data_IF_365174510512
#
_entry.id   IF_365174510512
#
_cell.length_a   1.000
_cell.length_b   1.000
_cell.length_c   1.000
_cell.angle_alpha   90.00
_cell.angle_beta   90.00
_cell.angle_gamma   90.00
#
_symmetry.space_group_name_H-M   'P 1'
#
loop_
_entity.id
_entity.type
_entity.pdbx_description
1 polymer ?
#
# COMPACT_ATOMS: atom_id res chain seq x y z
N UNK A 1 -41.52 15.96 -25.96
CA UNK A 1 -41.25 16.63 -24.86
C UNK A 1 -40.66 15.30 -24.47
N UNK A 2 -41.47 13.99 -24.15
CA UNK A 2 -40.60 13.04 -23.65
C UNK A 2 -39.06 12.12 -23.85
N UNK A 3 -38.84 12.77 -25.76
CA UNK A 3 -37.77 12.10 -26.15
C UNK A 3 -36.55 13.20 -25.74
N UNK A 4 -37.08 14.32 -25.45
CA UNK A 4 -36.37 15.25 -25.23
C UNK A 4 -35.10 14.93 -23.87
N UNK A 5 -36.41 14.66 -23.04
CA UNK A 5 -36.00 14.44 -21.59
C UNK A 5 -35.46 12.54 -21.36
N UNK A 6 -35.41 12.29 -22.17
CA UNK A 6 -34.59 10.68 -22.31
C UNK A 6 -33.36 11.07 -22.90
N UNK A 7 -33.22 11.73 -24.00
CA UNK A 7 -32.06 12.16 -24.45
C UNK A 7 -31.11 13.09 -23.31
N UNK A 8 -31.91 14.15 -22.50
CA UNK A 8 -30.81 14.85 -21.24
C UNK A 8 -30.36 13.81 -20.68
N UNK A 9 -31.09 12.84 -20.21
CA UNK A 9 -30.70 11.73 -19.22
C UNK A 9 -29.63 10.63 -19.52
N UNK A 10 -29.69 10.67 -21.01
CA UNK A 10 -28.29 10.12 -21.28
C UNK A 10 -27.19 10.31 -21.04
N UNK A 11 -27.24 12.00 -21.37
CA UNK A 11 -26.19 12.66 -21.25
C UNK A 11 -25.30 12.59 -19.51
N UNK A 12 -26.17 12.54 -19.08
CA UNK A 12 -25.67 12.52 -17.45
C UNK A 12 -24.86 11.46 -16.68
N UNK A 13 -25.33 10.14 -17.31
CA UNK A 13 -24.80 8.76 -17.09
C UNK A 13 -23.03 8.58 -17.29
N UNK A 14 -22.72 9.89 -18.77
CA UNK A 14 -21.56 9.78 -19.11
C UNK A 14 -20.44 10.48 -18.41
N UNK A 15 -20.62 10.71 -17.15
CA UNK A 15 -19.53 11.24 -16.58
C UNK A 15 -18.62 10.64 -15.45
N UNK A 16 -18.73 9.20 -15.51
CA UNK A 16 -17.89 8.71 -14.29
C UNK A 16 -16.01 8.26 -15.07
N UNK A 17 -15.48 9.10 -15.59
CA UNK A 17 -14.36 8.90 -15.53
C UNK A 17 -13.45 8.34 -14.28
N UNK A 18 -13.71 7.24 -14.03
CA UNK A 18 -12.11 7.04 -13.22
C UNK A 18 -11.21 7.06 -13.84
N UNK A 19 -10.33 8.27 -13.72
CA UNK A 19 -8.86 8.53 -14.08
C UNK A 19 -8.35 7.61 -13.28
N UNK A 20 -7.78 6.31 -13.61
CA UNK A 20 -6.69 5.50 -12.94
C UNK A 20 -5.30 6.50 -12.87
N UNK A 21 -4.72 6.63 -11.86
CA UNK A 21 -4.35 7.68 -11.75
C UNK A 21 -2.66 6.36 -11.52
N UNK A 22 -1.98 6.83 -12.89
CA UNK A 22 -0.87 6.14 -12.71
C UNK A 22 0.65 6.81 -11.87
N UNK A 23 0.42 5.97 -10.83
CA UNK A 23 1.56 6.51 -9.82
C UNK A 23 3.02 6.33 -10.37
N UNK A 24 3.05 5.59 -11.59
CA UNK A 24 4.64 5.36 -12.29
C UNK A 24 4.98 7.04 -12.70
N UNK A 25 3.84 7.95 -13.08
CA UNK A 25 4.42 9.40 -13.57
C UNK A 25 4.94 10.08 -12.63
N UNK A 26 4.60 10.37 -11.33
CA UNK A 26 4.74 11.23 -10.02
C UNK A 26 6.12 10.74 -9.25
N UNK A 27 6.97 9.95 -9.61
CA UNK A 27 8.24 9.62 -8.48
C UNK A 27 9.07 10.02 -9.49
N UNK A 28 9.81 10.81 -8.25
CA UNK A 28 11.41 11.58 -8.63
C UNK A 28 12.96 10.65 -8.16
N UNK A 29 12.60 9.43 -8.02
CA UNK A 29 13.65 8.69 -7.30
C UNK A 29 13.95 7.05 -8.24
N UNK A 30 14.89 6.85 -8.32
CA UNK A 30 15.63 5.67 -8.90
C UNK A 30 15.82 4.59 -7.65
N UNK A 31 15.59 3.44 -7.49
CA UNK A 31 16.18 2.93 -6.57
C UNK A 31 17.08 1.57 -6.85
N UNK A 32 18.84 1.95 -6.14
CA UNK A 32 20.24 1.61 -6.19
C UNK A 32 20.13 0.43 -5.58
N UNK A 33 19.57 0.67 -4.28
CA UNK A 33 20.24 -0.31 -3.19
C UNK A 33 18.48 -0.87 -2.43
N UNK A 34 18.57 -1.74 -1.92
CA UNK A 34 17.21 -2.40 -1.37
C UNK A 34 17.74 -3.39 0.30
N UNK A 35 17.41 -3.26 1.08
CA UNK A 35 17.62 -4.09 2.22
C UNK A 35 16.09 -4.17 3.00
N UNK A 36 15.81 -5.52 3.33
CA UNK A 36 15.29 -5.57 4.54
C UNK A 36 15.05 -6.41 5.73
N UNK A 37 14.28 -6.41 6.51
CA UNK A 37 14.11 -6.74 7.86
C UNK A 37 12.54 -7.66 8.14
N UNK A 38 12.68 -8.28 8.87
CA UNK A 38 11.14 -8.76 9.27
C UNK A 38 10.10 -9.45 8.23
N UNK A 39 8.82 -9.10 8.02
CA UNK A 39 8.11 -10.10 7.16
C UNK A 39 8.13 -10.13 5.92
N UNK A 40 8.86 -11.14 5.65
CA UNK A 40 9.05 -11.67 4.13
C UNK A 40 8.21 -11.00 2.98
N UNK A 41 6.86 -11.62 3.17
CA UNK A 41 6.10 -11.76 1.91
C UNK A 41 5.37 -10.24 1.71
N UNK A 42 5.46 -9.42 2.90
CA UNK A 42 5.24 -8.26 2.83
C UNK A 42 6.38 -7.56 2.23
N UNK A 43 7.49 -7.75 2.68
CA UNK A 43 8.84 -6.36 2.09
C UNK A 43 8.99 -6.73 0.57
N UNK A 44 8.34 -8.60 0.36
CA UNK A 44 8.89 -8.76 -1.31
C UNK A 44 7.64 -7.63 -1.70
N UNK A 45 6.40 -7.95 -1.08
CA UNK A 45 5.40 -6.57 -2.22
C UNK A 45 5.21 -5.47 -2.35
N UNK A 46 6.34 -5.33 -1.19
CA UNK A 46 6.87 -3.26 -0.72
C UNK A 46 7.93 -3.06 -1.78
N UNK A 47 8.86 -4.33 -1.97
CA UNK A 47 10.14 -3.64 -2.64
C UNK A 47 9.26 -3.86 -4.51
N UNK A 48 8.52 -4.96 -4.77
CA UNK A 48 7.90 -4.92 -6.36
C UNK A 48 7.41 -3.10 -6.27
N UNK A 49 6.46 -3.38 -5.86
CA UNK A 49 5.82 -1.82 -6.12
C UNK A 49 7.08 -0.94 -5.92
N UNK A 50 7.46 -0.34 -5.14
CA UNK A 50 8.73 0.62 -4.87
C UNK A 50 9.61 0.25 -6.28
N UNK A 51 9.90 -0.75 -6.99
CA UNK A 51 10.61 -1.17 -7.63
C UNK A 51 9.87 -0.64 -9.00
N UNK A 52 8.34 -1.03 -9.23
CA UNK A 52 8.05 -0.41 -10.70
C UNK A 52 7.93 0.62 -10.82
N UNK A 53 7.81 1.53 -9.48
CA UNK A 53 7.02 2.97 -9.19
C UNK A 53 8.53 3.99 -9.88
N UNK A 54 9.92 2.97 -9.47
CA UNK A 54 11.08 3.50 -9.61
C UNK A 54 11.62 4.65 -11.46
N UNK A 55 11.97 5.63 -11.35
CA UNK A 55 12.39 5.93 -12.72
C UNK A 55 13.97 5.94 -12.35
N UNK A 56 14.25 5.64 -14.12
CA UNK A 56 15.84 5.34 -14.34
C UNK A 56 16.34 6.41 -14.06
N UNK A 57 15.90 7.95 -14.35
CA UNK A 57 16.64 9.10 -14.47
C UNK A 57 16.40 10.18 -13.51
N UNK A 58 15.90 9.94 -12.37
CA UNK A 58 16.07 10.31 -11.82
C UNK A 58 17.01 10.50 -10.08
N UNK A 59 16.85 11.04 -8.77
CA UNK A 59 17.27 10.81 -7.99
C UNK A 59 17.46 9.64 -7.19
N UNK A 60 19.17 8.95 -7.30
CA UNK A 60 19.11 7.37 -7.16
C UNK A 60 19.67 7.57 -5.25
N UNK A 61 18.56 6.20 -4.80
CA UNK A 61 18.56 6.39 -3.26
C UNK A 61 18.84 4.88 -3.16
N UNK A 62 19.26 4.51 -1.97
CA UNK A 62 19.22 2.84 -1.27
C UNK A 62 17.91 3.25 -0.26
N UNK A 63 17.24 2.13 0.22
CA UNK A 63 16.39 1.80 1.24
C UNK A 63 16.87 0.73 1.93
N UNK A 64 16.76 1.02 2.87
CA UNK A 64 16.58 -0.18 4.00
C UNK A 64 15.06 0.02 4.92
N UNK A 65 14.46 -1.17 4.55
CA UNK A 65 12.78 -1.51 5.59
C UNK A 65 12.96 -2.19 6.41
N UNK A 66 12.29 -2.43 7.44
CA UNK A 66 11.90 -3.13 8.45
C UNK A 66 10.30 -3.08 8.72
N UNK A 67 9.60 -4.58 8.53
CA UNK A 67 8.20 -4.64 8.71
C UNK A 67 7.78 -5.16 9.89
N UNK A 68 6.85 -5.47 10.56
CA UNK A 68 6.51 -6.02 11.79
C UNK A 68 4.90 -6.27 11.33
N UNK A 69 4.07 -7.20 11.45
CA UNK A 69 3.20 -7.82 11.53
C UNK A 69 2.56 -7.91 12.80
N UNK A 70 1.38 -7.56 12.99
CA UNK A 70 0.35 -7.92 14.58
C UNK A 70 -0.66 -8.16 13.94
N UNK A 71 -1.36 -9.43 14.57
CA UNK A 71 -2.63 -10.13 14.28
C UNK A 71 -3.37 -9.75 16.07
N UNK A 72 -4.30 -9.38 16.55
CA UNK A 72 -5.20 -9.37 17.47
C UNK A 72 -6.87 -9.72 17.33
N UNK A 73 -7.34 -10.10 17.75
CA UNK A 73 -8.65 -10.06 18.43
C UNK A 73 -9.81 -9.40 18.12
N UNK A 74 -9.94 -9.19 16.74
CA UNK A 74 -10.85 -8.11 16.72
C UNK A 74 -12.52 -8.20 17.24
N UNK A 75 -13.25 -9.31 16.90
CA UNK A 75 -14.54 -9.83 17.22
C UNK A 75 -14.72 -10.87 17.77
N UNK A 76 -15.99 -11.55 18.83
CA UNK A 76 -16.32 -12.50 19.12
C UNK A 76 -18.25 -12.28 18.99
N UNK A 77 -18.26 -13.36 18.58
CA UNK A 77 -19.36 -13.69 19.20
C UNK A 77 -20.66 -14.41 20.73
N UNK A 78 -21.52 -14.23 20.51
CA UNK A 78 -22.04 -14.81 21.70
C UNK A 78 -21.95 -15.87 22.53
N UNK A 79 -21.03 -16.79 21.67
CA UNK A 79 -20.20 -17.91 21.94
C UNK A 79 -19.02 -17.96 22.77
N UNK A 80 -18.94 -16.72 22.77
CA UNK A 80 -16.98 -15.88 22.81
C UNK A 80 -16.08 -17.02 21.72
N UNK A 81 -16.85 -17.46 20.66
CA UNK A 81 -16.24 -17.59 18.87
C UNK A 81 -15.45 -16.51 18.59
N UNK A 82 -14.49 -16.61 17.79
CA UNK A 82 -13.72 -15.74 16.96
C UNK A 82 -14.59 -15.56 15.59
N UNK A 83 -14.73 -14.12 15.79
CA UNK A 83 -15.38 -13.95 14.32
C UNK A 83 -14.57 -13.10 13.37
N UNK A 84 -13.96 -11.96 13.93
CA UNK A 84 -12.70 -11.42 13.31
C UNK A 84 -11.76 -11.36 13.55
N UNK A 85 -10.43 -10.76 13.08
CA UNK A 85 -9.39 -10.94 13.23
C UNK A 85 -8.80 -9.44 12.97
N UNK A 86 -8.03 -8.53 13.23
CA UNK A 86 -7.46 -7.36 12.82
C UNK A 86 -5.73 -8.04 12.88
N UNK A 87 -5.67 -7.76 11.56
CA UNK A 87 -3.79 -7.08 11.28
C UNK A 87 -3.43 -5.45 11.07
N UNK A 88 -2.46 -5.30 11.55
CA UNK A 88 -1.87 -3.95 12.11
C UNK A 88 -0.56 -4.69 11.34
N UNK A 89 0.23 -4.18 10.01
CA UNK A 89 1.89 -3.64 9.73
C UNK A 89 2.03 -2.14 10.02
N UNK A 90 3.28 -2.09 10.51
CA UNK A 90 3.89 -1.35 10.72
C UNK A 90 5.77 -1.66 9.50
N UNK A 91 5.58 -0.34 8.91
CA UNK A 91 6.85 -0.57 7.78
C UNK A 91 8.03 0.79 8.37
N UNK A 92 8.60 0.62 8.65
CA UNK A 92 10.04 1.15 8.61
C UNK A 92 10.99 1.38 7.70
N UNK A 93 11.61 2.74 7.13
CA UNK A 93 12.26 2.48 5.79
C UNK A 93 13.09 3.72 6.33
N UNK A 94 14.56 3.79 6.10
CA UNK A 94 15.39 4.40 6.07
C UNK A 94 16.23 4.43 4.82
N UNK A 95 15.85 5.97 3.97
CA UNK A 95 16.75 5.96 2.58
C UNK A 95 17.45 7.16 3.44
N UNK A 96 18.69 6.84 2.25
CA UNK A 96 19.51 8.15 2.31
C UNK A 96 19.79 7.91 0.45
N UNK A 97 20.22 9.13 -0.02
CA UNK A 97 20.34 9.73 -0.91
C UNK A 97 21.83 9.28 -1.78
N UNK A 98 21.92 9.15 -2.90
CA UNK A 98 23.36 8.66 -3.32
C UNK A 98 24.00 9.85 -3.43
N UNK A 99 23.74 11.02 -4.07
CA UNK A 99 24.82 12.19 -4.75
C UNK A 99 24.91 13.32 -2.83
N UNK A 100 24.52 13.18 -2.20
CA UNK A 100 24.87 13.62 -0.88
C UNK A 100 24.87 12.92 0.58
N UNK A 101 24.66 11.36 0.26
CA UNK A 101 24.47 10.63 1.62
C UNK A 101 23.76 10.82 2.99
N UNK A 102 22.64 11.61 2.45
CA UNK A 102 21.44 12.84 3.20
C UNK A 102 20.90 11.18 3.65
N UNK A 103 20.54 11.20 4.99
CA UNK A 103 19.56 9.84 4.87
C UNK A 103 18.18 10.87 6.14
N UNK A 104 16.54 10.09 6.15
CA UNK A 104 15.91 10.53 6.70
C UNK A 104 14.90 9.15 6.85
N UNK A 105 14.34 8.99 7.94
CA UNK A 105 13.78 7.80 8.22
C UNK A 105 11.68 8.01 7.61
N UNK A 106 11.11 7.54 7.68
CA UNK A 106 9.58 7.25 7.05
C UNK A 106 9.52 5.92 8.00
N UNK A 107 8.20 5.91 8.89
CA UNK A 107 7.55 5.39 9.78
C UNK A 107 6.02 5.28 9.35
N UNK A 108 5.10 4.45 8.64
CA UNK A 108 4.28 4.02 8.27
C UNK A 108 3.30 3.05 8.39
N UNK A 109 2.25 3.09 8.73
CA UNK A 109 1.50 1.64 9.10
C UNK A 109 0.21 1.90 7.95
N UNK A 110 -0.13 0.53 8.14
CA UNK A 110 -1.80 -0.11 7.71
C UNK A 110 -2.11 -1.28 8.40
N UNK A 111 -3.46 -0.86 8.65
CA UNK A 111 -4.44 -2.31 9.26
C UNK A 111 -5.72 -2.31 8.77
N UNK A 112 -6.09 -3.54 8.72
CA UNK A 112 -7.72 -3.72 8.22
C UNK A 112 -8.23 -4.89 9.25
N UNK A 113 -9.24 -5.58 8.71
CA UNK A 113 -9.75 -6.92 9.23
C UNK A 113 -10.42 -8.15 8.36
N UNK A 114 -10.43 -8.96 8.95
CA UNK A 114 -11.16 -9.92 7.82
C UNK A 114 -11.79 -11.04 8.37
N UNK A 115 -12.69 -11.64 8.19
CA UNK A 115 -13.45 -12.34 9.29
C UNK A 115 -13.40 -13.71 8.88
N UNK A 116 -13.35 -14.45 9.67
CA UNK A 116 -13.20 -16.25 10.17
C UNK A 116 -14.52 -16.69 9.66
N UNK A 117 -13.92 -17.90 8.70
CA UNK A 117 -15.61 -18.68 7.90
C UNK A 117 -15.12 -20.09 8.35
N UNK A 118 -16.23 -20.75 8.35
CA UNK A 118 -16.47 -21.75 8.51
C UNK A 118 -15.13 -22.57 8.38
N UNK A 119 -14.89 -22.47 6.86
CA UNK A 119 -13.61 -23.45 6.36
C UNK A 119 -12.14 -22.81 6.73
N UNK A 120 -11.61 -23.24 7.78
CA UNK A 120 -10.13 -22.91 7.64
C UNK A 120 -9.72 -22.21 6.48
N UNK A 121 -9.18 -23.15 5.11
CA UNK A 121 -8.85 -22.77 3.99
C UNK A 121 -9.37 -21.11 3.37
N UNK A 122 -10.43 -20.79 3.88
CA UNK A 122 -11.53 -19.49 3.47
C UNK A 122 -10.68 -18.64 4.57
N UNK A 123 -10.60 -19.00 5.79
CA UNK A 123 -10.21 -17.77 6.79
C UNK A 123 -8.85 -17.37 6.37
N UNK A 124 -7.87 -18.27 5.87
CA UNK A 124 -6.61 -18.48 5.79
C UNK A 124 -6.31 -17.44 4.30
N UNK A 125 -7.14 -17.55 3.40
CA UNK A 125 -7.21 -16.57 2.32
C UNK A 125 -7.88 -15.54 2.04
N UNK A 126 -8.70 -15.41 3.31
CA UNK A 126 -9.61 -13.84 3.95
C UNK A 126 -8.32 -13.07 4.23
N UNK A 127 -7.24 -13.87 5.18
CA UNK A 127 -5.90 -13.03 5.90
C UNK A 127 -5.14 -12.67 4.78
N UNK A 128 -4.98 -13.61 3.71
CA UNK A 128 -3.24 -13.51 2.23
C UNK A 128 -4.17 -12.59 1.66
N UNK A 129 -5.49 -12.10 1.55
CA UNK A 129 -6.15 -11.06 0.47
C UNK A 129 -5.75 -9.86 1.44
N UNK A 130 -5.97 -9.82 2.70
CA UNK A 130 -5.84 -8.38 3.27
C UNK A 130 -4.05 -8.35 3.44
N UNK A 131 -3.60 -9.29 3.84
CA UNK A 131 -2.32 -8.79 3.86
C UNK A 131 -1.96 -8.39 2.48
N UNK A 132 -2.08 -8.52 1.35
CA UNK A 132 -1.59 -7.88 -0.07
C UNK A 132 -2.29 -6.88 -0.50
N UNK A 133 -3.48 -6.42 0.20
CA UNK A 133 -4.15 -5.31 0.24
C UNK A 133 -3.22 -3.98 1.13
N UNK A 134 -3.31 -4.66 2.36
CA UNK A 134 -2.48 -3.26 3.34
C UNK A 134 -0.86 -3.26 2.82
N UNK A 135 -0.16 -4.09 2.37
CA UNK A 135 1.16 -4.38 1.77
C UNK A 135 1.11 -2.86 0.53
N UNK A 136 0.18 -3.32 -0.01
CA UNK A 136 0.15 -2.20 -1.54
C UNK A 136 -0.12 -0.98 -0.81
N UNK A 137 -0.93 -0.85 -0.03
CA UNK A 137 -1.44 0.50 0.59
C UNK A 137 -0.26 1.14 1.39
N UNK A 138 0.82 0.17 2.11
CA UNK A 138 2.21 0.89 2.77
C UNK A 138 3.14 1.27 1.70
N UNK A 139 3.22 0.71 0.56
CA UNK A 139 3.90 1.00 -0.10
C UNK A 139 3.75 2.33 -0.77
N UNK A 140 2.33 2.63 -1.15
CA UNK A 140 1.78 3.92 -1.83
C UNK A 140 2.13 4.91 -0.43
N UNK A 141 2.34 4.46 0.28
CA UNK A 141 2.28 5.42 1.61
C UNK A 141 3.77 6.06 1.57
N UNK A 142 4.71 5.15 1.54
CA UNK A 142 6.32 4.98 1.41
C UNK A 142 6.63 5.77 0.11
N UNK A 143 6.12 5.56 -1.03
CA UNK A 143 6.62 6.55 -2.52
C UNK A 143 5.98 7.95 -1.79
N UNK A 144 4.86 8.01 -1.58
CA UNK A 144 4.48 9.48 -1.35
C UNK A 144 5.17 10.12 -0.49
N UNK A 145 5.51 9.74 0.70
CA UNK A 145 6.55 10.18 1.82
C UNK A 145 8.13 10.64 1.29
N UNK A 146 8.69 8.96 0.29
CA UNK A 146 9.59 9.73 -0.44
C UNK A 146 9.77 10.74 -0.82
N UNK A 147 8.46 11.23 -2.15
CA UNK A 147 8.61 12.00 -2.98
C UNK A 147 8.40 13.53 -2.14
N UNK A 148 7.81 13.50 -1.28
CA UNK A 148 7.59 14.83 -0.25
C UNK A 148 9.04 15.47 -0.15
N UNK A 149 9.70 14.20 0.72
CA UNK A 149 10.84 14.24 1.13
C UNK A 149 12.16 15.18 0.12
N UNK A 150 12.10 14.58 -1.01
CA UNK A 150 12.87 14.61 -2.01
C UNK A 150 12.36 15.68 -2.78
N UNK A 151 11.39 16.50 -2.62
CA UNK A 151 10.94 17.83 -3.07
C UNK A 151 11.31 18.89 -2.25
N UNK A 152 11.26 18.73 -0.81
CA UNK A 152 11.56 19.29 0.29
C UNK A 152 13.00 19.61 0.52
N UNK A 153 14.18 19.37 -0.07
CA UNK A 153 15.61 19.52 0.23
C UNK A 153 16.12 19.89 -1.63
#
# INVERSE_FOLDING_TARGET
>A
MRKLTLLLLLILISSCGFKIIDMSEQTNFSIDGFESKGERKINFIIKNNLLKSSKKNSSKISLKLETKKTRNIKEKNIKNEITKYEILIIANATIEKKIDNTKFNISVNSNGDYSVADQNSTTRNNEKQLIKILSKNLSEKIINEINLKLNDS
#
